data_IF_520408162694
#
_entry.id   IF_520408162694
#
_cell.length_a   1.000
_cell.length_b   1.000
_cell.length_c   1.000
_cell.angle_alpha   90.00
_cell.angle_beta   90.00
_cell.angle_gamma   90.00
#
_symmetry.space_group_name_H-M   'P 1'
#
loop_
_entity.id
_entity.type
_entity.pdbx_description
1 polymer ?
#
# COMPACT_ATOMS: atom_id res chain seq x y z
N UNK A 1 -36.89 63.75 28.10
CA UNK A 1 -36.98 63.49 26.21
C UNK A 1 -35.67 62.43 26.50
N UNK A 2 -34.86 61.85 27.45
CA UNK A 2 -33.46 60.93 27.15
C UNK A 2 -34.11 59.79 27.52
N UNK A 3 -35.17 59.11 27.29
CA UNK A 3 -35.18 57.36 28.40
C UNK A 3 -35.82 56.49 26.93
N UNK A 4 -35.92 57.60 25.70
CA UNK A 4 -36.27 56.69 24.61
C UNK A 4 -34.85 56.77 23.86
N UNK A 5 -33.95 57.42 23.90
CA UNK A 5 -32.36 57.11 23.46
C UNK A 5 -31.89 55.83 23.30
N UNK A 6 -31.85 55.80 24.60
CA UNK A 6 -31.42 54.21 25.31
C UNK A 6 -32.15 53.06 24.62
N UNK A 7 -33.66 53.01 24.34
CA UNK A 7 -34.06 51.91 24.10
C UNK A 7 -34.32 51.73 22.55
N UNK A 8 -33.50 52.88 21.88
CA UNK A 8 -33.31 52.62 20.11
C UNK A 8 -31.99 52.33 20.08
N UNK A 9 -31.04 52.55 21.22
CA UNK A 9 -29.55 51.51 20.91
C UNK A 9 -29.58 50.82 21.29
N UNK A 10 -30.37 50.06 22.42
CA UNK A 10 -30.76 48.84 22.76
C UNK A 10 -30.94 47.63 21.61
N UNK A 11 -31.63 48.10 20.69
CA UNK A 11 -32.55 47.35 19.73
C UNK A 11 -31.23 47.10 18.15
N UNK A 12 -30.62 48.21 18.44
CA UNK A 12 -29.14 47.85 17.31
C UNK A 12 -28.69 47.05 17.25
N UNK A 13 -28.57 46.28 18.74
CA UNK A 13 -27.22 45.71 19.35
C UNK A 13 -27.31 44.41 18.60
N UNK A 14 -28.95 43.70 18.83
CA UNK A 14 -29.58 42.29 18.30
C UNK A 14 -29.43 41.81 17.10
N UNK A 15 -29.56 43.31 15.70
CA UNK A 15 -29.64 42.27 14.68
C UNK A 15 -28.17 41.90 14.19
N UNK A 16 -26.97 41.73 14.74
CA UNK A 16 -26.10 41.96 13.81
C UNK A 16 -25.00 40.03 14.13
N UNK A 17 -25.74 38.67 14.71
CA UNK A 17 -25.64 38.08 14.16
C UNK A 17 -26.67 37.19 12.72
N UNK A 18 -25.95 37.71 11.53
CA UNK A 18 -26.62 36.36 10.43
C UNK A 18 -25.57 35.11 10.60
N UNK A 19 -26.49 34.12 11.13
CA UNK A 19 -25.79 32.95 11.17
C UNK A 19 -25.39 32.31 9.91
N UNK A 20 -24.04 32.79 8.96
CA UNK A 20 -23.93 32.32 8.18
C UNK A 20 -23.55 30.50 8.37
N UNK A 21 -24.62 29.78 7.89
CA UNK A 21 -23.82 28.29 7.74
C UNK A 21 -23.25 28.49 6.71
N UNK A 22 -21.63 28.09 7.22
CA UNK A 22 -20.90 27.57 5.93
C UNK A 22 -21.27 26.15 5.42
N UNK A 23 -21.83 26.54 4.35
CA UNK A 23 -22.23 25.07 3.24
C UNK A 23 -20.75 24.22 3.36
N UNK A 24 -20.90 22.88 3.78
CA UNK A 24 -19.75 22.42 4.14
C UNK A 24 -18.83 22.13 2.72
N UNK A 25 -17.45 22.66 2.68
CA UNK A 25 -16.69 23.11 1.50
C UNK A 25 -16.94 22.02 0.26
N UNK A 26 -17.42 21.65 -1.04
CA UNK A 26 -17.76 21.25 -1.93
C UNK A 26 -16.42 21.32 -2.50
N UNK A 27 -15.08 20.93 -2.24
CA UNK A 27 -13.81 20.70 -2.79
C UNK A 27 -13.65 19.59 -3.42
N UNK A 28 -13.02 19.55 -4.27
CA UNK A 28 -12.68 18.38 -5.19
C UNK A 28 -11.87 17.24 -4.08
N UNK A 29 -12.42 16.17 -4.69
CA UNK A 29 -11.49 15.15 -3.88
C UNK A 29 -10.07 14.52 -4.32
N UNK A 30 -9.38 14.62 -3.47
CA UNK A 30 -8.29 13.69 -4.18
C UNK A 30 -7.95 12.82 -3.52
N UNK A 31 -7.43 11.68 -4.66
CA UNK A 31 -6.65 10.26 -4.24
C UNK A 31 -5.27 10.36 -4.45
N UNK A 32 -4.46 9.56 -3.17
CA UNK A 32 -2.67 9.25 -3.30
C UNK A 32 -2.96 7.76 -2.94
N UNK A 33 -1.66 7.62 -3.81
CA UNK A 33 -0.76 6.31 -2.71
C UNK A 33 -0.09 6.92 -1.97
N UNK A 34 -0.20 6.33 -0.29
CA UNK A 34 0.63 6.39 0.94
C UNK A 34 1.55 5.85 0.63
N UNK A 35 3.02 6.43 0.25
CA UNK A 35 4.03 6.05 0.23
C UNK A 35 5.05 6.69 1.15
N UNK A 36 5.53 6.40 1.95
CA UNK A 36 6.67 6.86 2.78
C UNK A 36 8.09 6.92 2.51
N UNK A 37 8.31 6.66 1.18
CA UNK A 37 9.75 6.59 0.82
C UNK A 37 9.78 6.85 -0.62
N UNK A 38 8.60 7.69 -1.49
CA UNK A 38 8.83 8.49 -2.49
C UNK A 38 8.99 7.18 -3.92
N UNK A 39 9.30 7.30 -5.27
CA UNK A 39 9.14 6.21 -5.94
C UNK A 39 9.83 4.74 -5.66
N UNK A 40 8.70 3.77 -5.97
CA UNK A 40 8.71 2.27 -6.13
C UNK A 40 8.04 1.81 -4.27
N UNK A 41 6.89 1.34 -4.58
CA UNK A 41 6.44 1.43 -3.59
C UNK A 41 6.07 -0.22 -2.44
N UNK A 42 6.73 -1.07 -3.47
CA UNK A 42 6.40 -2.26 -3.24
C UNK A 42 7.69 -3.28 -3.93
N UNK A 43 7.94 -4.32 -3.32
CA UNK A 43 8.63 -4.98 -3.53
C UNK A 43 8.39 -6.33 -3.64
N UNK A 44 8.49 -7.49 -4.27
CA UNK A 44 8.16 -8.97 -3.81
C UNK A 44 9.23 -9.70 -3.98
N UNK A 45 9.38 -10.75 -3.66
CA UNK A 45 10.62 -12.08 -4.21
C UNK A 45 9.60 -13.36 -3.34
N UNK A 46 9.01 -13.86 -4.89
CA UNK A 46 8.32 -15.24 -4.67
C UNK A 46 9.33 -16.31 -4.12
N UNK A 47 10.84 -16.20 -4.18
CA UNK A 47 12.05 -16.90 -3.43
C UNK A 47 11.39 -17.21 -2.05
N UNK A 48 10.74 -16.04 -1.69
CA UNK A 48 10.19 -16.17 0.08
C UNK A 48 8.97 -16.91 0.12
N UNK A 49 8.09 -16.95 -0.90
CA UNK A 49 6.93 -17.77 -0.40
C UNK A 49 6.75 -19.34 -1.57
N UNK A 50 7.95 -20.17 -0.72
CA UNK A 50 7.76 -21.88 -1.86
C UNK A 50 6.60 -21.87 -1.98
N UNK A 51 6.07 -22.68 -3.17
CA UNK A 51 5.20 -23.03 -3.92
C UNK A 51 3.79 -22.30 -3.81
N UNK A 52 4.02 -20.93 -3.84
CA UNK A 52 3.24 -19.83 -4.45
C UNK A 52 3.17 -19.32 -5.55
N UNK A 53 1.65 -19.80 -5.87
CA UNK A 53 1.98 -19.14 -7.46
C UNK A 53 1.25 -17.76 -7.34
N UNK A 54 0.85 -17.09 -6.30
CA UNK A 54 0.22 -15.95 -6.86
C UNK A 54 0.51 -15.19 -5.20
N UNK A 55 0.81 -14.18 -5.49
CA UNK A 55 0.53 -13.06 -4.00
C UNK A 55 -0.23 -12.01 -3.81
N UNK A 56 -0.41 -11.55 -2.78
CA UNK A 56 -1.41 -10.13 -3.06
C UNK A 56 -0.38 -9.30 -2.46
N UNK A 57 -0.70 -7.90 -3.30
CA UNK A 57 0.30 -7.00 -2.36
C UNK A 57 -0.72 -5.41 -1.97
N UNK A 58 -1.28 -4.74 -1.03
CA UNK A 58 -1.78 -3.81 -0.49
C UNK A 58 -1.16 -2.58 -0.72
N UNK A 59 -1.74 -2.34 -1.43
CA UNK A 59 -1.69 -0.29 -1.53
C UNK A 59 -2.26 0.54 -0.68
N UNK A 60 -2.20 1.75 0.48
CA UNK A 60 -3.03 2.28 0.64
C UNK A 60 -3.41 3.30 0.20
N UNK A 61 -4.57 3.77 -0.36
CA UNK A 61 -5.03 4.99 -0.93
C UNK A 61 -5.59 6.14 0.14
N UNK A 62 -5.12 7.27 0.22
CA UNK A 62 -5.77 8.06 0.68
C UNK A 62 -6.42 8.96 -0.19
N UNK A 63 -7.27 9.44 0.94
CA UNK A 63 -8.11 10.49 0.45
C UNK A 63 -8.27 11.89 1.08
N UNK A 64 -7.97 12.94 0.24
CA UNK A 64 -8.03 14.62 0.73
C UNK A 64 -9.17 15.25 0.25
N UNK A 65 -9.91 15.77 0.97
CA UNK A 65 -11.48 16.32 0.91
C UNK A 65 -12.03 15.94 1.47
N UNK A 66 -13.56 15.96 1.41
CA UNK A 66 -14.51 15.39 1.89
C UNK A 66 -14.91 14.37 1.59
N UNK A 67 -15.28 13.67 3.29
CA UNK A 67 -15.57 12.18 3.33
C UNK A 67 -16.56 11.18 2.47
N UNK A 68 -16.87 10.41 2.07
CA UNK A 68 -17.62 9.76 1.19
C UNK A 68 -18.54 9.45 1.80
N UNK A 69 -20.03 9.61 1.64
CA UNK A 69 -21.18 9.71 2.05
C UNK A 69 -21.71 7.72 1.39
N UNK A 70 -21.28 7.80 0.15
CA UNK A 70 -21.38 6.80 -0.52
C UNK A 70 -19.90 6.12 -1.21
N UNK A 71 -20.43 4.16 -1.46
CA UNK A 71 -19.07 3.74 -1.88
C UNK A 71 -19.21 4.43 -3.58
N UNK A 72 -17.77 5.08 -3.98
CA UNK A 72 -17.39 5.70 -5.24
C UNK A 72 -16.52 4.78 -6.13
N UNK A 73 -16.69 4.56 -6.99
CA UNK A 73 -15.22 4.36 -7.97
C UNK A 73 -14.44 5.35 -8.79
N UNK A 74 -13.28 4.38 -8.50
CA UNK A 74 -11.81 5.81 -8.60
C UNK A 74 -11.41 4.96 -9.78
N UNK A 75 -10.47 5.16 -10.79
CA UNK A 75 -9.57 5.35 -12.33
C UNK A 75 -8.42 4.65 -11.82
N UNK A 76 -8.15 3.61 -13.04
CA UNK A 76 -6.34 3.54 -12.48
C UNK A 76 -6.03 3.67 -13.81
N UNK A 77 -5.03 3.64 -14.25
CA UNK A 77 -4.19 3.33 -15.35
C UNK A 77 -2.86 2.61 -15.39
N UNK A 78 -2.35 1.95 -16.07
CA UNK A 78 -0.94 1.72 -16.20
C UNK A 78 0.10 2.32 -16.72
N UNK A 79 0.97 2.50 -16.40
CA UNK A 79 1.99 3.19 -16.59
C UNK A 79 3.19 2.46 -17.58
N UNK A 80 3.19 2.50 -18.44
CA UNK A 80 4.06 1.42 -19.63
C UNK A 80 5.15 2.24 -19.45
N UNK A 81 5.71 3.42 -19.14
CA UNK A 81 7.18 3.32 -19.05
C UNK A 81 7.75 3.21 -17.60
N UNK A 82 7.12 2.41 -16.40
CA UNK A 82 7.18 1.81 -15.53
C UNK A 82 6.84 0.47 -14.95
N UNK A 83 6.03 -0.18 -16.48
CA UNK A 83 5.63 -1.63 -16.58
C UNK A 83 6.67 -2.29 -17.19
N UNK A 84 7.44 -3.30 -16.87
CA UNK A 84 7.80 -4.48 -18.30
C UNK A 84 6.76 -5.89 -17.60
N UNK A 85 5.93 -6.07 -16.70
CA UNK A 85 4.98 -7.11 -16.85
C UNK A 85 4.20 -7.23 -18.20
N UNK A 86 4.02 -8.17 -18.27
CA UNK A 86 2.79 -8.67 -19.15
C UNK A 86 1.47 -8.54 -18.58
N UNK A 87 0.55 -8.46 -19.38
CA UNK A 87 -0.96 -8.61 -18.75
C UNK A 87 -1.32 -9.94 -17.52
N UNK A 88 -1.06 -10.92 -17.86
CA UNK A 88 -0.90 -12.04 -17.56
C UNK A 88 -0.40 -12.31 -16.19
N UNK A 89 0.70 -11.42 -16.03
CA UNK A 89 1.68 -11.39 -14.61
C UNK A 89 1.22 -10.29 -13.48
N UNK A 90 0.04 -10.12 -13.28
CA UNK A 90 -0.54 -9.51 -12.74
C UNK A 90 -2.18 -8.99 -12.59
N UNK A 91 -2.83 -8.74 -12.12
CA UNK A 91 -4.55 -8.72 -11.85
C UNK A 91 -5.19 -7.83 -10.75
N UNK A 92 -5.52 -6.66 -11.23
CA UNK A 92 -5.97 -5.47 -10.29
C UNK A 92 -7.43 -6.35 -10.19
N UNK A 93 -8.41 -5.56 -9.40
CA UNK A 93 -9.63 -5.74 -8.42
C UNK A 93 -10.46 -5.31 -9.78
N UNK A 94 -11.89 -6.24 -9.97
CA UNK A 94 -12.81 -5.90 -11.13
C UNK A 94 -13.32 -5.07 -10.72
N UNK A 95 -13.27 -4.26 -9.58
CA UNK A 95 -14.00 -3.23 -8.47
C UNK A 95 -12.85 -1.97 -8.02
N UNK A 96 -12.86 -1.23 -8.38
CA UNK A 96 -12.05 0.37 -7.93
C UNK A 96 -12.95 0.80 -7.17
N UNK A 97 -13.31 0.57 -6.54
CA UNK A 97 -14.26 1.33 -5.35
C UNK A 97 -12.94 1.61 -4.09
N UNK A 98 -13.31 3.18 -3.92
CA UNK A 98 -13.15 3.75 -2.70
C UNK A 98 -14.58 3.78 -1.76
N UNK A 99 -14.29 3.40 -0.65
CA UNK A 99 -15.19 2.92 0.29
C UNK A 99 -15.75 3.61 1.24
N UNK A 100 -16.88 4.27 1.64
CA UNK A 100 -17.64 5.61 2.26
C UNK A 100 -17.65 5.15 3.87
N UNK A 101 -17.46 6.66 4.55
CA UNK A 101 -17.29 6.54 5.36
C UNK A 101 -15.55 6.55 6.17
N UNK A 102 -14.62 6.90 5.34
CA UNK A 102 -13.54 6.40 5.54
C UNK A 102 -12.08 7.46 4.84
N UNK A 103 -11.10 7.42 5.30
CA UNK A 103 -10.23 8.65 4.59
C UNK A 103 -9.01 7.95 4.20
N UNK A 104 -9.29 6.73 4.30
CA UNK A 104 -7.97 5.14 4.01
C UNK A 104 -8.45 4.27 3.43
N UNK A 105 -8.13 3.93 2.06
CA UNK A 105 -8.82 2.42 1.15
C UNK A 105 -7.17 1.83 1.38
N UNK A 106 -7.90 0.45 0.97
CA UNK A 106 -6.74 -0.63 -0.18
C UNK A 106 -7.14 -0.93 -1.32
N UNK A 107 -6.55 -1.10 -2.33
CA UNK A 107 -6.15 -1.63 -3.00
C UNK A 107 -5.26 -2.87 -3.15
N UNK A 108 -5.96 -3.95 -3.85
CA UNK A 108 -5.02 -5.14 -3.42
C UNK A 108 -4.45 -5.35 -4.80
N UNK A 109 -3.37 -5.54 -5.16
CA UNK A 109 -2.78 -5.63 -6.65
C UNK A 109 -2.65 -7.45 -6.43
N UNK A 110 -2.88 -8.05 -7.43
CA UNK A 110 -1.93 -9.80 -7.11
C UNK A 110 -1.34 -9.88 -8.34
N UNK A 111 -0.40 -10.69 -7.81
CA UNK A 111 1.09 -10.68 -8.55
C UNK A 111 0.76 -12.55 -9.23
N UNK A 112 1.26 -12.80 -10.48
CA UNK A 112 1.53 -14.09 -10.82
C UNK A 112 2.78 -14.48 -10.79
N UNK A 113 3.64 -15.63 -10.37
CA UNK A 113 4.93 -16.81 -10.11
C UNK A 113 4.19 -17.31 -11.38
N UNK A 114 3.59 -17.46 -12.65
CA UNK A 114 3.73 -18.24 -13.51
C UNK A 114 4.70 -17.94 -14.61
N UNK A 115 5.14 -16.77 -14.79
CA UNK A 115 6.27 -16.10 -15.67
C UNK A 115 7.59 -16.85 -15.99
N UNK A 116 7.81 -17.62 -16.81
CA UNK A 116 9.64 -17.80 -16.61
C UNK A 116 10.38 -16.74 -16.26
N UNK A 117 10.39 -15.72 -16.75
CA UNK A 117 11.54 -14.56 -16.76
C UNK A 117 11.49 -13.97 -15.37
N UNK A 118 10.55 -14.28 -14.49
CA UNK A 118 10.84 -13.64 -13.23
C UNK A 118 12.28 -14.61 -12.18
N UNK A 119 12.76 -15.93 -12.99
CA UNK A 119 13.57 -16.52 -12.09
C UNK A 119 14.78 -15.99 -12.72
N UNK A 120 14.73 -15.22 -13.93
CA UNK A 120 15.86 -14.69 -14.05
C UNK A 120 15.77 -13.08 -14.08
N UNK A 121 14.92 -12.55 -14.04
CA UNK A 121 15.42 -10.70 -13.94
C UNK A 121 13.62 -10.76 -12.90
N UNK A 122 13.49 -9.37 -13.00
CA UNK A 122 12.67 -8.39 -12.44
C UNK A 122 11.80 -8.06 -13.56
N UNK A 123 10.59 -8.52 -12.77
CA UNK A 123 9.47 -7.43 -13.44
C UNK A 123 8.57 -6.43 -12.36
N UNK A 124 7.94 -5.67 -13.45
CA UNK A 124 7.28 -4.50 -12.45
C UNK A 124 6.16 -3.91 -13.31
N UNK A 125 5.00 -3.33 -12.75
CA UNK A 125 3.90 -2.70 -13.00
C UNK A 125 3.35 -1.56 -12.33
N UNK A 126 3.64 -0.54 -13.17
CA UNK A 126 3.01 0.86 -12.80
C UNK A 126 1.72 1.44 -12.82
N UNK A 127 1.38 1.60 -11.62
CA UNK A 127 0.03 2.48 -11.67
C UNK A 127 -0.38 3.78 -11.34
N UNK A 128 -1.21 4.67 -11.94
CA UNK A 128 -1.63 6.02 -11.68
C UNK A 128 -3.01 6.07 -11.59
N UNK A 129 -2.97 7.22 -10.53
CA UNK A 129 -4.57 7.33 -10.39
C UNK A 129 -4.98 8.88 -11.49
N UNK A 130 -5.76 8.40 -12.21
CA UNK A 130 -6.39 9.26 -13.01
C UNK A 130 -7.54 10.18 -12.73
N UNK A 131 -8.27 11.10 -12.96
CA UNK A 131 -9.00 11.97 -13.03
C UNK A 131 -10.95 11.13 -13.17
N UNK A 132 -11.42 11.45 -12.41
CA UNK A 132 -12.66 10.65 -12.94
C UNK A 132 -13.77 11.78 -12.67
N UNK A 133 -15.03 11.67 -12.30
CA UNK A 133 -16.38 12.33 -11.78
C UNK A 133 -16.25 12.57 -10.34
N UNK A 134 -15.52 11.59 -9.79
CA UNK A 134 -15.44 12.24 -7.82
C UNK A 134 -14.16 12.49 -7.34
N UNK A 135 -12.91 11.74 -8.55
CA UNK A 135 -11.74 11.94 -7.78
C UNK A 135 -10.74 12.92 -8.80
N UNK A 136 -10.15 13.21 -8.23
CA UNK A 136 -8.77 13.52 -8.85
C UNK A 136 -7.42 12.96 -8.68
N UNK A 137 -6.28 13.42 -8.93
CA UNK A 137 -5.16 12.46 -8.60
C UNK A 137 -4.23 13.78 -7.37
N UNK A 138 -3.95 13.19 -6.94
CA UNK A 138 -3.41 14.01 -5.71
C UNK A 138 -2.18 14.84 -5.57
N UNK A 139 -0.80 14.79 -4.54
CA UNK A 139 0.25 15.36 -5.04
C UNK A 139 0.81 14.83 -6.16
N UNK A 140 1.57 15.60 -6.91
CA UNK A 140 2.65 15.04 -7.70
C UNK A 140 3.48 13.83 -7.10
N UNK A 141 4.28 12.65 -6.89
CA UNK A 141 4.48 11.68 -6.55
C UNK A 141 4.06 11.15 -5.41
N UNK A 142 2.99 11.44 -5.56
CA UNK A 142 1.74 10.27 -4.71
C UNK A 142 0.75 9.65 -5.25
N UNK A 143 0.86 10.32 -6.65
CA UNK A 143 -0.37 9.67 -7.85
C UNK A 143 -0.13 8.20 -8.64
N UNK A 144 1.14 7.91 -8.60
CA UNK A 144 1.39 6.82 -8.86
C UNK A 144 2.24 5.95 -7.68
N UNK A 145 1.96 4.33 -7.72
CA UNK A 145 2.35 3.18 -7.06
C UNK A 145 3.28 2.33 -8.24
N UNK A 146 4.39 2.10 -8.16
CA UNK A 146 5.04 1.19 -8.62
C UNK A 146 5.42 -0.16 -7.80
N UNK A 147 4.82 -1.59 -8.31
CA UNK A 147 5.57 -2.50 -7.75
C UNK A 147 6.07 -3.43 -8.51
N UNK A 148 7.04 -3.81 -8.14
CA UNK A 148 8.18 -4.32 -8.26
C UNK A 148 8.47 -6.26 -7.94
N UNK A 149 8.22 -7.00 -8.74
CA UNK A 149 8.32 -8.19 -8.56
C UNK A 149 9.71 -9.83 -8.95
N UNK A 150 9.76 -10.30 -8.34
CA UNK A 150 10.86 -11.31 -8.83
C UNK A 150 10.83 -12.69 -8.10
N UNK A 151 11.34 -13.76 -9.12
CA UNK A 151 11.11 -14.99 -8.27
C UNK A 151 12.68 -15.96 -8.38
N UNK A 152 13.76 -14.85 -8.21
CA UNK A 152 15.05 -14.92 -8.75
C UNK A 152 15.63 -15.25 -7.16
N UNK A 153 16.12 -16.60 -6.76
CA UNK A 153 16.25 -17.50 -5.63
C UNK A 153 18.04 -16.78 -5.21
N UNK A 154 17.95 -16.13 -4.53
CA UNK A 154 19.61 -15.36 -4.10
C UNK A 154 20.01 -15.48 -2.29
N UNK A 155 21.04 -15.72 -1.78
CA UNK A 155 21.74 -16.12 -0.85
C UNK A 155 20.93 -14.40 0.52
N UNK A 156 20.55 -15.05 1.17
CA UNK A 156 20.04 -13.61 1.97
C UNK A 156 21.45 -13.14 2.93
N UNK A 157 21.37 -11.97 3.32
CA UNK A 157 22.25 -11.56 4.22
C UNK A 157 22.78 -11.77 5.35
N UNK A 158 21.82 -12.54 5.94
CA UNK A 158 21.34 -12.82 7.23
C UNK A 158 22.21 -14.41 7.55
N UNK A 159 22.62 -14.99 6.13
CA UNK A 159 23.10 -16.47 5.71
C UNK A 159 24.77 -16.42 5.75
N UNK A 160 25.20 -16.02 6.90
CA UNK A 160 26.86 -15.90 7.37
C UNK A 160 27.10 -15.99 8.37
N UNK A 161 28.31 -16.30 8.41
CA UNK A 161 29.57 -16.46 9.62
C UNK A 161 29.02 -17.74 10.81
N UNK A 162 28.60 -17.45 11.76
CA UNK A 162 28.44 -18.52 12.48
C UNK A 162 27.37 -19.60 11.85
N UNK A 163 26.27 -18.63 11.93
CA UNK A 163 24.74 -19.35 11.36
C UNK A 163 25.23 -20.18 9.88
N UNK A 164 26.28 -20.04 9.01
CA UNK A 164 25.98 -20.95 8.27
C UNK A 164 27.06 -21.19 8.79
N UNK A 165 28.50 -21.83 9.28
CA UNK A 165 29.81 -22.48 9.44
C UNK A 165 29.07 -23.16 10.78
N UNK A 166 27.96 -23.29 11.65
CA UNK A 166 28.14 -24.04 13.11
C UNK A 166 26.50 -24.49 12.86
N UNK A 167 25.21 -24.04 11.98
CA UNK A 167 24.58 -24.11 12.03
C UNK A 167 23.12 -24.82 10.71
N UNK A 168 23.79 -24.04 9.53
CA UNK A 168 22.59 -24.33 8.40
C UNK A 168 23.62 -24.81 7.24
N UNK A 169 24.82 -24.67 7.85
CA UNK A 169 25.83 -25.16 6.30
C UNK A 169 26.16 -23.77 5.79
N UNK A 170 27.07 -24.48 4.31
CA UNK A 170 27.04 -23.86 3.00
C UNK A 170 25.43 -23.43 2.19
N UNK A 171 25.50 -22.04 2.03
CA UNK A 171 24.15 -22.00 1.40
C UNK A 171 23.69 -22.99 -0.03
N UNK A 172 22.46 -22.86 -0.29
CA UNK A 172 21.79 -23.35 -1.44
C UNK A 172 20.50 -23.16 -1.55
N UNK A 173 20.04 -22.62 -2.44
CA UNK A 173 18.48 -22.35 -2.38
C UNK A 173 17.54 -23.56 -2.15
N UNK A 174 17.66 -24.60 -2.19
CA UNK A 174 16.96 -25.44 -1.53
C UNK A 174 17.02 -25.70 0.35
N UNK A 175 18.04 -25.70 0.61
CA UNK A 175 17.96 -25.25 1.82
C UNK A 175 17.31 -24.06 2.47
N UNK A 176 17.15 -22.81 1.85
CA UNK A 176 16.44 -21.37 2.15
C UNK A 176 14.82 -22.01 2.22
N UNK A 177 14.80 -22.65 0.81
CA UNK A 177 13.16 -23.12 0.58
C UNK A 177 13.30 -24.01 2.04
N UNK A 178 13.21 -25.09 2.22
CA UNK A 178 13.13 -25.79 3.25
C UNK A 178 12.94 -25.08 4.47
N UNK A 179 14.00 -24.05 4.69
CA UNK A 179 14.02 -23.33 6.33
C UNK A 179 12.59 -22.73 6.25
N UNK A 180 12.26 -22.10 4.84
CA UNK A 180 10.82 -21.45 4.89
C UNK A 180 9.74 -22.41 5.52
N UNK A 181 9.97 -23.55 4.73
CA UNK A 181 8.79 -24.18 5.08
C UNK A 181 8.79 -24.83 6.35
N UNK A 182 9.92 -25.56 6.69
CA UNK A 182 9.62 -25.59 8.30
C UNK A 182 9.54 -24.53 9.60
N UNK A 183 10.13 -23.55 9.11
CA UNK A 183 9.99 -22.15 9.89
C UNK A 183 8.74 -21.69 9.96
N UNK A 184 8.23 -21.41 8.69
CA UNK A 184 7.32 -20.01 8.12
C UNK A 184 8.04 -19.02 8.39
N UNK A 185 9.39 -18.47 8.40
CA UNK A 185 9.84 -17.65 8.51
C UNK A 185 11.15 -16.81 7.48
N UNK A 186 11.18 -16.03 6.63
CA UNK A 186 11.55 -16.16 5.30
C UNK A 186 13.19 -15.58 5.46
N UNK A 187 13.08 -14.47 6.94
CA UNK A 187 14.13 -13.67 7.36
C UNK A 187 14.61 -13.72 8.92
N UNK A 188 15.76 -14.01 9.11
CA UNK A 188 16.07 -13.85 10.60
C UNK A 188 16.67 -12.16 10.98
N UNK A 189 16.45 -10.97 9.57
CA UNK A 189 16.58 -9.51 10.29
C UNK A 189 16.05 -9.02 11.02
N UNK A 190 16.09 -8.32 11.99
CA UNK A 190 15.58 -7.64 13.37
C UNK A 190 14.51 -8.47 14.00
N UNK A 191 14.87 -9.64 14.40
CA UNK A 191 14.20 -10.45 15.20
C UNK A 191 15.61 -10.73 16.40
N UNK A 192 14.50 -10.04 17.50
CA UNK A 192 15.04 -10.78 18.51
C UNK A 192 15.59 -12.25 19.13
N UNK A 193 16.30 -12.43 19.24
CA UNK A 193 16.31 -14.47 19.66
C UNK A 193 15.77 -15.06 19.86
N UNK A 194 14.88 -15.67 19.14
CA UNK A 194 13.69 -16.64 19.24
C UNK A 194 14.28 -18.26 18.75
N UNK A 195 15.10 -18.79 19.70
CA UNK A 195 15.05 -19.97 20.43
C UNK A 195 15.00 -20.73 19.41
N UNK A 196 15.76 -21.26 19.07
CA UNK A 196 16.47 -22.61 18.63
C UNK A 196 16.61 -23.57 19.51
N UNK A 197 15.59 -23.74 20.31
CA UNK A 197 15.60 -24.73 21.59
C UNK A 197 14.07 -25.53 22.09
N UNK A 198 13.15 -25.80 20.57
CA UNK A 198 12.43 -26.52 20.41
C UNK A 198 12.86 -27.57 19.91
N UNK A 199 13.62 -27.96 18.91
CA UNK A 199 13.67 -28.55 17.82
C UNK A 199 15.03 -29.71 18.01
N UNK A 200 15.32 -30.25 19.79
CA UNK A 200 16.38 -31.24 20.40
C UNK A 200 15.45 -31.85 21.26
N UNK A 201 13.88 -31.60 21.35
CA UNK A 201 13.33 -32.64 22.61
C UNK A 201 12.10 -33.00 21.47
N UNK A 202 12.24 -34.34 20.68
CA UNK A 202 10.89 -35.36 20.24
C UNK A 202 12.41 -36.16 18.78
N UNK A 203 13.68 -36.52 19.35
CA UNK A 203 13.92 -38.15 18.35
C UNK A 203 15.05 -38.46 19.83
#
# INVERSE_FOLDING_TARGET
MNRYIFIGLLCFVIGACTHHTTGFYEGPRYLSFVNEKGADTAFISFANYPGASTHEVAFVLKLTGNILEEDLTYRLEVVDSLTTAGTTDYQLPEHLVFRKDRVTDTLVVTVMNSNPLLTEQTLSVGLRIVANEHFRPGLDGQQRAKLTFTAVKSKPEWWKGELESLILGEYSSKKMEEFILCTGVNTLEGGRTFCCQSVYLTI
#
